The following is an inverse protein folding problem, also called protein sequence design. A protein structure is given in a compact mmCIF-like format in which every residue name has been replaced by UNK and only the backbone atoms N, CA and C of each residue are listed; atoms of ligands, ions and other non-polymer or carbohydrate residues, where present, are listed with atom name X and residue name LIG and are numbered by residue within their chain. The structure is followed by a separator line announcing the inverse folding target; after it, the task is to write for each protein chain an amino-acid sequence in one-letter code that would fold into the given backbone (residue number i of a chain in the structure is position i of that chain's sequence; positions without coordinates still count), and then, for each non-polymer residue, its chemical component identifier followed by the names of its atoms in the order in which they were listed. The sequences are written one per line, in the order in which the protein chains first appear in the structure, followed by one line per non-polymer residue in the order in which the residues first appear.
data_IF_986261394949
#
_entry.id   IF_986261394949
#
_cell.length_a   1.000
_cell.length_b   1.000
_cell.length_c   1.000
_cell.angle_alpha   90.00
_cell.angle_beta   90.00
_cell.angle_gamma   90.00
#
_symmetry.space_group_name_H-M   'P 1'
#
loop_
_entity.id
_entity.type
_entity.pdbx_description
1 polymer ?
#
# COMPACT_ATOMS: atom_id res chain seq x y z
N UNK A 1 -20.33 19.72 -5.79
CA UNK A 1 -20.33 18.44 -5.84
C UNK A 1 -18.61 17.81 -6.41
N UNK A 2 -18.04 17.47 -5.72
CA UNK A 2 -16.51 16.91 -6.29
C UNK A 2 -16.48 15.77 -6.18
N UNK A 3 -15.77 15.39 -7.28
CA UNK A 3 -15.22 13.59 -7.56
C UNK A 3 -14.10 13.22 -6.26
N UNK A 4 -14.13 11.89 -5.69
CA UNK A 4 -13.36 11.19 -5.10
C UNK A 4 -12.34 10.59 -5.60
N UNK A 5 -12.57 10.30 -6.94
CA UNK A 5 -11.86 9.85 -7.41
C UNK A 5 -11.00 10.28 -9.55
N UNK A 6 -9.98 9.86 -9.78
CA UNK A 6 -9.33 10.58 -11.40
C UNK A 6 -8.61 9.58 -11.85
N UNK A 7 -9.41 9.24 -12.96
CA UNK A 7 -8.33 7.97 -13.72
C UNK A 7 -7.71 8.33 -15.03
N UNK A 8 -6.50 8.32 -15.85
CA UNK A 8 -6.32 8.78 -16.71
C UNK A 8 -6.25 7.84 -17.68
N UNK A 9 -7.02 8.15 -19.07
CA UNK A 9 -7.34 6.59 -20.12
C UNK A 9 -6.14 7.43 -21.31
N UNK A 10 -5.60 6.63 -21.81
CA UNK A 10 -4.88 7.13 -23.14
C UNK A 10 -6.08 7.26 -24.71
N UNK A 11 -7.23 6.20 -24.38
CA UNK A 11 -8.32 5.91 -24.88
C UNK A 11 -9.16 5.88 -23.84
N UNK A 12 -10.69 6.34 -24.41
CA UNK A 12 -11.65 5.45 -23.92
C UNK A 12 -12.31 4.52 -24.70
N UNK A 13 -12.77 3.12 -23.62
CA UNK A 13 -13.06 2.43 -24.80
C UNK A 13 -14.37 2.70 -25.19
N UNK A 14 -14.53 2.45 -26.42
CA UNK A 14 -16.22 2.39 -27.23
C UNK A 14 -16.65 1.39 -27.77
N UNK A 15 -17.80 0.93 -27.69
CA UNK A 15 -18.34 0.08 -28.52
C UNK A 15 -18.62 0.16 -30.16
N UNK A 16 -18.64 -1.05 -31.32
CA UNK A 16 -18.59 -0.91 -32.74
C UNK A 16 -19.54 0.41 -33.31
N UNK A 17 -20.37 0.94 -32.59
CA UNK A 17 -20.73 2.22 -33.09
C UNK A 17 -20.41 3.55 -32.91
N UNK A 18 -19.30 3.37 -31.79
CA UNK A 18 -18.34 4.77 -31.86
C UNK A 18 -18.85 5.17 -30.43
N UNK A 19 -19.97 4.38 -29.54
CA UNK A 19 -20.25 4.61 -28.43
C UNK A 19 -19.59 4.50 -27.44
N UNK A 20 -19.73 5.47 -25.52
CA UNK A 20 -18.60 4.80 -25.02
C UNK A 20 -18.88 3.93 -24.31
N UNK A 21 -18.55 2.38 -24.29
CA UNK A 21 -18.61 1.47 -23.80
C UNK A 21 -18.51 1.23 -21.97
N UNK A 22 -19.48 1.57 -21.44
CA UNK A 22 -19.70 1.59 -20.15
C UNK A 22 -19.26 0.92 -19.26
N UNK A 23 -19.94 -0.44 -19.80
CA UNK A 23 -19.77 -1.57 -19.33
C UNK A 23 -18.25 -2.09 -19.04
N UNK A 24 -17.52 -2.04 -20.58
CA UNK A 24 -15.90 -2.24 -20.34
C UNK A 24 -15.08 -1.27 -19.94
N UNK A 25 -15.54 0.13 -19.92
CA UNK A 25 -14.97 0.85 -18.80
C UNK A 25 -15.55 0.52 -17.32
N UNK A 26 -16.24 0.54 -16.62
CA UNK A 26 -16.26 -0.34 -15.82
C UNK A 26 -15.68 -1.24 -14.96
N UNK A 27 -15.47 -2.32 -15.95
CA UNK A 27 -14.85 -3.26 -15.70
C UNK A 27 -13.44 -3.06 -15.85
N UNK A 28 -12.66 -2.28 -16.39
CA UNK A 28 -11.66 -1.66 -16.93
C UNK A 28 -11.08 -0.96 -15.47
N UNK A 29 -12.22 0.09 -14.75
CA UNK A 29 -12.10 0.51 -13.45
C UNK A 29 -11.35 -0.09 -12.66
N UNK A 30 -12.13 -1.45 -12.47
CA UNK A 30 -12.01 -2.70 -11.29
C UNK A 30 -11.25 -3.19 -11.34
N UNK A 31 -11.13 -3.73 -12.84
CA UNK A 31 -9.38 -3.95 -13.29
C UNK A 31 -8.20 -3.53 -12.90
N UNK A 32 -8.44 -2.18 -13.32
CA UNK A 32 -7.03 -1.10 -12.86
C UNK A 32 -7.40 -0.84 -11.27
N UNK A 33 -8.30 -0.79 -10.46
CA UNK A 33 -7.86 -1.47 -9.28
C UNK A 33 -7.14 -3.19 -9.12
N UNK A 34 -6.41 -3.79 -9.87
CA UNK A 34 -5.73 -4.50 -9.12
C UNK A 34 -4.59 -3.61 -8.70
N UNK A 35 -5.07 -3.70 -7.11
CA UNK A 35 -4.13 -3.94 -6.22
C UNK A 35 -3.00 -4.81 -6.57
N UNK A 36 -1.74 -4.46 -7.17
CA UNK A 36 -0.70 -5.25 -7.76
C UNK A 36 -0.84 -5.72 -6.67
N UNK A 37 -0.56 -7.68 -6.34
CA UNK A 37 -0.62 -8.50 -5.25
C UNK A 37 0.68 -7.76 -4.70
N UNK A 38 0.56 -7.26 -3.52
CA UNK A 38 1.52 -6.50 -3.08
C UNK A 38 2.59 -8.36 -2.41
N UNK A 39 3.95 -7.91 -2.42
CA UNK A 39 4.40 -9.09 -2.41
C UNK A 39 3.78 -10.27 -1.47
N UNK A 40 3.41 -11.15 -1.40
CA UNK A 40 2.56 -11.49 -0.02
C UNK A 40 3.22 -11.77 1.12
N UNK A 41 4.61 -12.08 1.06
CA UNK A 41 5.77 -12.48 2.08
C UNK A 41 5.94 -10.63 2.83
N UNK A 42 5.32 -9.80 1.87
CA UNK A 42 6.01 -8.38 2.77
C UNK A 42 5.14 -7.90 3.24
N UNK A 43 3.67 -8.22 3.24
CA UNK A 43 2.18 -7.74 3.71
C UNK A 43 2.50 -9.20 5.41
N UNK A 44 2.98 -10.09 5.16
CA UNK A 44 3.04 -11.17 5.66
C UNK A 44 3.60 -10.84 7.28
N UNK A 45 4.62 -10.59 6.34
CA UNK A 45 5.47 -9.85 7.84
C UNK A 45 5.27 -8.38 8.58
N UNK A 46 4.67 -7.76 7.70
CA UNK A 46 4.15 -6.56 8.17
C UNK A 46 3.21 -6.61 9.47
N UNK A 47 2.01 -7.85 8.71
CA UNK A 47 1.14 -8.04 9.70
C UNK A 47 1.16 -9.06 10.73
N UNK A 48 2.45 -9.82 10.78
CA UNK A 48 2.82 -9.73 12.01
C UNK A 48 3.23 -9.33 13.00
N UNK A 49 4.09 -8.33 12.08
CA UNK A 49 4.61 -7.15 12.97
C UNK A 49 3.60 -6.44 13.94
N UNK A 50 2.66 -5.95 13.19
CA UNK A 50 1.21 -5.62 13.61
C UNK A 50 0.03 -6.02 14.59
N UNK A 51 0.07 -7.80 14.76
CA UNK A 51 -0.54 -8.39 15.12
C UNK A 51 0.31 -8.47 16.65
N UNK A 52 1.80 -8.83 16.51
CA UNK A 52 2.56 -8.70 18.06
C UNK A 52 2.62 -6.99 18.65
N UNK A 53 1.88 -6.51 18.38
CA UNK A 53 2.59 -4.90 18.87
C UNK A 53 1.07 -4.58 19.17
N UNK A 54 0.26 -4.43 18.62
CA UNK A 54 -1.57 -4.12 18.59
C UNK A 54 -2.30 -5.24 19.94
N UNK A 55 -1.64 -6.63 19.64
CA UNK A 55 -2.59 -7.80 20.62
C UNK A 55 -3.57 -7.95 19.36
N UNK A 56 -3.96 -7.79 18.32
CA UNK A 56 -4.52 -8.28 18.04
C UNK A 56 -4.41 -9.14 16.30
N UNK A 57 -5.39 -10.32 16.05
CA UNK A 57 -5.33 -11.37 14.99
C UNK A 57 -6.26 -11.14 13.82
N UNK A 58 -5.60 -11.32 12.75
CA UNK A 58 -6.56 -11.46 11.76
C UNK A 58 -6.77 -10.42 10.46
N UNK A 59 -5.53 -9.53 10.65
CA UNK A 59 -5.37 -8.20 10.19
C UNK A 59 -5.53 -8.44 8.27
N UNK A 60 -6.36 -7.83 7.82
CA UNK A 60 -6.36 -7.32 6.43
C UNK A 60 -6.02 -6.32 5.81
N UNK A 61 -5.57 -6.51 4.60
CA UNK A 61 -4.30 -5.91 3.80
C UNK A 61 -5.19 -4.41 3.81
N UNK A 62 -6.72 -4.11 4.21
CA UNK A 62 -7.11 -2.60 4.06
C UNK A 62 -7.96 -2.23 5.35
N UNK A 63 -7.23 -3.02 6.58
CA UNK A 63 -7.25 -2.02 7.87
C UNK A 63 -6.22 -1.53 8.29
N UNK A 64 -6.74 -0.33 9.10
CA UNK A 64 -6.46 0.82 9.19
C UNK A 64 -5.58 0.87 10.82
N UNK A 65 -4.66 0.82 10.64
CA UNK A 65 -3.29 0.47 11.75
C UNK A 65 -4.12 1.32 12.98
N UNK A 66 -4.44 2.54 12.98
CA UNK A 66 -5.30 3.38 13.99
C UNK A 66 -6.74 3.13 14.86
N UNK A 67 -7.74 2.50 13.66
CA UNK A 67 -8.46 1.56 13.62
C UNK A 67 -8.70 0.46 14.50
N UNK A 68 -7.47 -0.30 14.39
CA UNK A 68 -7.19 -1.43 15.55
C UNK A 68 -6.33 -1.38 16.88
N UNK A 69 -6.23 0.34 16.91
CA UNK A 69 -6.06 0.55 18.04
C UNK A 69 -4.56 1.31 18.80
N UNK A 70 -4.08 1.64 17.45
CA UNK A 70 -2.25 2.26 17.40
C UNK A 70 -2.50 2.97 17.98
N UNK A 71 -2.13 3.72 18.64
CA UNK A 71 -1.40 4.97 18.98
C UNK A 71 -0.14 5.28 18.87
N UNK A 72 0.26 6.61 19.56
CA UNK A 72 1.60 6.84 19.29
C UNK A 72 2.98 6.17 19.80
N UNK A 73 2.93 5.03 20.77
CA UNK A 73 3.22 4.36 21.43
C UNK A 73 4.00 2.82 20.79
N UNK A 74 2.91 2.83 19.93
CA UNK A 74 2.81 0.94 19.01
C UNK A 74 3.32 1.58 17.70
N UNK A 75 2.70 3.20 17.53
CA UNK A 75 3.81 3.87 16.07
C UNK A 75 5.00 4.04 16.16
N UNK A 76 5.60 4.19 17.37
CA UNK A 76 7.20 4.19 17.73
C UNK A 76 7.25 2.67 17.68
N UNK A 77 7.08 1.98 18.24
CA UNK A 77 7.41 0.42 18.26
C UNK A 77 7.59 -0.48 17.29
N UNK A 78 6.55 -0.04 16.18
CA UNK A 78 6.18 -0.70 14.69
C UNK A 78 7.83 0.52 13.71
N UNK A 79 7.94 1.19 13.56
CA UNK A 79 8.93 2.08 12.67
C UNK A 79 10.09 1.15 13.46
N UNK A 80 10.31 1.09 14.71
CA UNK A 80 11.68 0.53 15.48
C UNK A 80 11.72 -0.72 15.06
N UNK A 81 10.67 -1.43 15.16
CA UNK A 81 10.78 -2.90 14.28
C UNK A 81 11.14 -3.05 12.89
N UNK A 82 10.38 -2.64 12.00
CA UNK A 82 10.37 -2.30 10.66
C UNK A 82 11.34 -1.88 10.37
N UNK A 83 12.26 -1.09 10.75
CA UNK A 83 13.38 -0.61 10.48
C UNK A 83 14.89 -1.77 10.81
N UNK A 84 14.85 -2.10 12.64
CA UNK A 84 15.74 -3.14 12.23
C UNK A 84 15.17 -4.80 11.16
N UNK A 85 14.37 -5.22 10.92
CA UNK A 85 13.62 -5.86 9.97
C UNK A 85 13.89 -5.84 8.19
N UNK A 86 14.13 -4.64 8.14
CA UNK A 86 14.02 -4.29 6.28
C UNK A 86 15.26 -3.69 6.42
N UNK A 87 15.67 -3.24 6.91
CA UNK A 87 16.98 -2.38 6.83
C UNK A 87 16.93 -1.13 6.39
N UNK A 88 15.58 -0.23 6.39
CA UNK A 88 15.34 0.73 6.08
C UNK A 88 14.72 1.77 7.37
N UNK A 89 15.05 2.96 6.95
CA UNK A 89 14.65 3.73 7.49
C UNK A 89 13.03 3.90 7.35
N UNK A 90 12.20 3.81 8.32
CA UNK A 90 11.02 4.06 8.49
C UNK A 90 10.33 5.08 9.75
N UNK A 91 9.66 6.17 9.11
CA UNK A 91 9.30 7.23 10.00
C UNK A 91 7.94 7.47 10.33
N UNK A 92 7.76 8.09 11.30
CA UNK A 92 6.37 8.26 11.73
C UNK A 92 5.47 8.35 11.13
N UNK A 93 5.94 9.68 10.32
CA UNK A 93 4.96 10.01 9.47
C UNK A 93 4.82 9.05 8.71
N UNK A 94 5.27 7.80 8.23
CA UNK A 94 5.29 7.78 7.11
C UNK A 94 3.88 6.21 7.38
N UNK A 95 3.71 6.06 8.67
CA UNK A 95 2.73 5.09 9.05
C UNK A 95 1.68 6.29 8.94
N UNK A 96 1.53 7.41 9.55
CA UNK A 96 0.12 8.50 9.33
C UNK A 96 -0.06 8.61 7.78
N UNK A 97 0.91 8.37 6.94
CA UNK A 97 0.64 8.80 5.61
C UNK A 97 0.11 7.78 4.73
N UNK A 98 0.28 6.37 5.50
CA UNK A 98 -0.16 5.36 4.81
C UNK A 98 -0.56 4.28 5.96
N UNK A 99 -1.83 4.85 6.59
CA UNK A 99 -2.45 4.29 7.76
C UNK A 99 -3.40 2.76 7.53
N UNK A 100 -3.13 2.75 6.31
CA UNK A 100 -3.74 1.11 5.91
C UNK A 100 -2.20 0.17 5.57
N UNK A 101 -2.69 -1.27 6.01
CA UNK A 101 -1.86 -2.26 6.03
C UNK A 101 -0.82 -2.29 4.48
N UNK A 102 -1.93 -2.47 3.38
CA UNK A 102 -1.91 -2.45 2.08
C UNK A 102 -1.17 -0.73 1.49
N UNK A 103 -1.33 -0.39 2.10
CA UNK A 103 -0.79 1.10 1.42
C UNK A 103 0.66 1.15 1.77
N UNK A 104 0.71 0.82 2.83
CA UNK A 104 2.09 0.89 4.00
C UNK A 104 3.06 -0.11 3.47
N UNK A 105 2.94 -1.88 3.02
CA UNK A 105 3.89 -2.56 2.31
C UNK A 105 3.65 -1.81 0.77
N UNK A 106 2.89 -1.42 -0.29
CA UNK A 106 3.51 -0.67 -1.04
C UNK A 106 4.37 0.63 -0.98
N UNK A 107 4.26 1.19 0.21
CA UNK A 107 5.16 2.27 0.37
C UNK A 107 6.90 1.78 0.78
N UNK A 108 6.85 0.74 1.83
CA UNK A 108 7.75 -0.08 2.21
C UNK A 108 8.63 -0.97 0.44
N UNK A 109 8.28 -1.67 -0.27
CA UNK A 109 8.51 -1.74 -0.77
C UNK A 109 9.35 -1.01 -2.09
N UNK A 110 8.32 0.34 -2.38
CA UNK A 110 9.01 1.18 -2.62
C UNK A 110 10.30 1.76 -2.64
N UNK A 111 10.39 1.95 -0.86
CA UNK A 111 11.43 2.01 -0.17
C UNK A 111 12.69 1.25 -0.36
N UNK A 112 12.61 0.07 -0.42
CA UNK A 112 13.17 -1.12 -0.50
C UNK A 112 14.18 -1.29 -1.89
N UNK A 113 13.10 -1.05 -2.78
CA UNK A 113 13.58 -0.75 -4.60
C UNK A 113 14.84 0.46 -4.77
N UNK A 114 14.09 1.27 -3.99
CA UNK A 114 15.55 2.98 -4.45
C UNK A 114 16.39 2.58 -3.47
N UNK A 115 16.24 1.92 -2.37
CA UNK A 115 17.56 1.39 -1.35
C UNK A 115 18.82 0.57 -2.30
N UNK A 116 17.80 -0.44 -3.30
CA UNK A 116 18.90 -1.46 -3.88
C UNK A 116 19.39 -0.66 -5.18
N UNK A 117 18.88 0.34 -5.50
CA UNK A 117 18.97 1.01 -6.87
C UNK A 117 20.58 1.71 -6.44
N UNK A 118 20.53 2.21 -5.73
CA UNK A 118 21.25 3.09 -5.10
C UNK A 118 22.40 2.50 -4.90
N UNK A 119 22.46 1.39 -4.52
CA UNK A 119 23.81 0.40 -4.01
C UNK A 119 24.91 -0.13 -5.59
N UNK A 120 24.07 -0.50 -6.66
CA UNK A 120 24.17 -0.70 -7.82
C UNK A 120 25.15 0.05 -9.21
N UNK A 121 24.89 1.98 -8.38
CA UNK A 121 25.34 3.02 -9.30
C UNK A 121 26.63 3.27 -8.96
N UNK A 122 27.21 2.33 -8.59
CA UNK A 122 29.15 2.64 -7.62
C UNK A 122 30.09 1.66 -8.14
N UNK A 123 30.22 1.68 -9.47
CA UNK A 123 31.34 0.91 -10.73
C UNK A 123 31.71 1.70 -11.81
#
# INVERSE_FOLDING_TARGET
MVPTDYRHYRALPRTGSNKLDRKRLQAEYLQGATTRALDDATQQRVSAIWQQILGVGGIQAQDNFFELGGQSLQTIQIVNRLAAEFGTAVKVSDVFDNPCLADFCRFLESRLRQGQAQVETVW
#
